data_IF_303455958292
#
_entry.id   IF_303455958292
#
_cell.length_a   1.000
_cell.length_b   1.000
_cell.length_c   1.000
_cell.angle_alpha   90.00
_cell.angle_beta   90.00
_cell.angle_gamma   90.00
#
_symmetry.space_group_name_H-M   'P 1'
#
loop_
_entity.id
_entity.type
_entity.pdbx_description
1 polymer ?
#
# COMPACT_ATOMS: atom_id res chain seq x y z
N UNK A 1 3.00 -18.72 -6.24
CA UNK A 1 1.79 -17.85 -7.05
C UNK A 1 2.79 -16.67 -6.94
N UNK A 2 2.91 -15.66 -7.72
CA UNK A 2 2.70 -14.29 -7.76
C UNK A 2 1.70 -13.88 -7.43
N UNK A 3 1.09 -13.16 -6.45
CA UNK A 3 -0.65 -12.38 -6.46
C UNK A 3 -0.04 -11.30 -7.05
N UNK A 4 -0.98 -10.90 -8.29
CA UNK A 4 -0.96 -9.47 -8.69
C UNK A 4 -1.28 -8.96 -7.63
N UNK A 5 -0.29 -8.11 -6.95
CA UNK A 5 -0.76 -7.00 -5.82
C UNK A 5 -1.39 -6.15 -5.80
N UNK A 6 -2.71 -6.02 -5.26
CA UNK A 6 -3.36 -4.95 -4.93
C UNK A 6 -2.76 -3.58 -5.52
N UNK A 7 -1.46 -3.49 -4.92
CA UNK A 7 -0.62 -2.38 -5.09
C UNK A 7 0.27 -1.94 -6.75
N UNK A 8 0.12 -3.01 -7.41
CA UNK A 8 0.23 -2.78 -8.78
C UNK A 8 -0.84 -1.74 -9.74
N UNK A 9 -2.07 -2.36 -8.79
CA UNK A 9 -3.11 -1.43 -9.66
C UNK A 9 -2.93 0.08 -9.10
N UNK A 10 -2.08 0.59 -8.43
CA UNK A 10 -2.05 1.57 -7.78
C UNK A 10 -0.84 2.52 -8.81
N UNK A 11 -1.67 3.85 -9.24
CA UNK A 11 -1.01 4.35 -10.20
C UNK A 11 -0.18 5.29 -9.77
N UNK A 12 1.04 4.76 -10.10
CA UNK A 12 2.44 5.86 -9.45
C UNK A 12 3.06 4.27 -8.85
N UNK A 13 2.83 3.23 -7.92
CA UNK A 13 3.30 2.13 -7.38
C UNK A 13 4.21 1.29 -8.76
N UNK A 14 4.96 1.94 -9.42
CA UNK A 14 6.33 0.99 -9.88
C UNK A 14 6.77 -0.29 -8.77
N UNK A 15 7.34 -1.51 -9.78
CA UNK A 15 8.59 -2.47 -8.92
C UNK A 15 9.20 -2.01 -7.67
N UNK A 16 10.36 -0.80 -8.04
CA UNK A 16 10.56 0.02 -7.00
C UNK A 16 9.97 0.27 -5.54
N UNK A 17 8.89 1.16 -5.80
CA UNK A 17 7.88 1.15 -4.56
C UNK A 17 7.78 -0.23 -3.85
N UNK A 18 6.99 -0.71 -4.61
CA UNK A 18 6.57 -2.10 -4.51
C UNK A 18 7.40 -2.98 -3.51
N UNK A 19 8.77 -2.63 -3.99
CA UNK A 19 9.88 -3.54 -3.15
C UNK A 19 10.17 -2.84 -1.99
N UNK A 20 10.30 -2.11 -1.32
CA UNK A 20 10.02 -0.92 -0.28
C UNK A 20 9.04 -1.24 0.52
N UNK A 21 8.05 -1.15 -0.24
CA UNK A 21 6.86 -1.39 1.03
C UNK A 21 6.80 -3.00 1.56
N UNK A 22 7.28 -3.65 0.52
CA UNK A 22 7.45 -5.33 0.83
C UNK A 22 8.89 -5.51 2.07
N UNK A 23 10.28 -4.29 1.97
CA UNK A 23 10.99 -4.51 2.27
C UNK A 23 10.86 -4.21 3.76
N UNK A 24 10.03 -3.12 3.79
CA UNK A 24 9.37 -2.27 5.17
C UNK A 24 8.79 -3.57 6.12
N UNK A 25 7.57 -3.74 5.03
CA UNK A 25 6.27 -4.31 6.18
C UNK A 25 6.49 -6.31 6.18
N UNK A 26 7.46 -6.24 4.76
CA UNK A 26 7.16 -8.11 4.68
C UNK A 26 5.98 -8.51 4.24
N UNK A 27 4.96 -7.78 4.00
CA UNK A 27 3.62 -8.73 3.12
C UNK A 27 2.36 -7.25 2.51
N UNK A 28 1.99 -8.14 1.86
CA UNK A 28 0.36 -7.19 0.87
C UNK A 28 -0.46 -6.53 2.43
N UNK A 29 -0.76 -7.68 3.30
CA UNK A 29 -1.31 -7.68 3.88
C UNK A 29 -0.94 -6.71 5.09
N UNK A 30 -0.30 -6.90 5.43
CA UNK A 30 0.68 -6.05 6.89
C UNK A 30 0.80 -4.24 6.07
N UNK A 31 0.31 -3.86 4.66
CA UNK A 31 0.87 -2.92 4.54
C UNK A 31 -1.08 -2.27 4.27
N UNK A 32 -2.10 -2.98 4.26
CA UNK A 32 -3.59 -2.86 4.24
C UNK A 32 -3.73 -2.76 5.59
N UNK A 33 -3.21 -3.49 6.34
CA UNK A 33 -3.32 -3.19 7.98
C UNK A 33 -2.61 -1.99 8.58
N UNK A 34 -1.37 -1.52 7.51
CA UNK A 34 -0.61 -0.12 7.98
C UNK A 34 -1.73 1.10 8.48
N UNK A 35 -1.23 1.53 9.22
CA UNK A 35 -1.31 3.45 9.31
C UNK A 35 -0.70 4.02 8.02
N UNK A 36 -1.86 4.78 7.74
CA UNK A 36 -0.80 6.01 6.64
C UNK A 36 0.82 6.57 6.93
N UNK A 37 0.87 6.65 8.39
CA UNK A 37 2.16 7.26 9.16
C UNK A 37 3.29 6.48 8.75
N UNK A 38 3.26 5.15 8.63
CA UNK A 38 3.83 4.18 8.70
C UNK A 38 4.31 3.98 7.23
N UNK A 39 3.56 4.20 6.13
CA UNK A 39 3.37 3.85 4.75
C UNK A 39 4.34 5.22 4.13
N UNK A 40 4.27 6.55 4.75
CA UNK A 40 5.03 7.93 4.85
C UNK A 40 6.26 8.13 5.60
N UNK A 41 6.63 7.19 6.34
CA UNK A 41 7.61 6.42 6.60
C UNK A 41 8.95 5.94 5.98
N UNK A 42 8.56 5.36 4.36
CA UNK A 42 8.98 4.61 3.65
C UNK A 42 9.63 5.75 3.00
N UNK A 43 11.20 5.62 3.10
CA UNK A 43 11.75 6.35 2.08
C UNK A 43 11.65 5.98 0.48
N UNK A 44 11.22 6.72 -0.09
CA UNK A 44 10.71 7.17 -1.72
C UNK A 44 9.25 6.90 -2.04
N UNK A 45 8.24 7.14 -0.71
CA UNK A 45 6.72 6.90 -1.02
C UNK A 45 6.66 8.71 -0.46
N UNK A 46 5.75 9.68 -1.14
CA UNK A 46 5.57 10.58 -0.71
C UNK A 46 3.99 10.89 -0.52
N UNK A 47 3.89 11.72 0.44
CA UNK A 47 2.06 11.99 1.05
C UNK A 47 1.31 11.56 -0.20
N UNK A 48 1.01 11.96 -0.92
CA UNK A 48 0.52 11.86 -2.19
C UNK A 48 0.41 10.05 -2.50
N UNK A 49 1.28 9.36 -2.26
CA UNK A 49 1.39 7.81 -2.81
C UNK A 49 1.11 7.07 -1.59
N UNK A 50 1.36 8.06 -0.38
CA UNK A 50 1.02 7.31 0.86
C UNK A 50 -0.31 7.28 0.96
N UNK A 51 -1.16 8.35 0.78
CA UNK A 51 -2.41 8.80 0.86
C UNK A 51 -3.47 7.64 -0.30
N UNK A 52 -2.30 7.65 -1.37
CA UNK A 52 -3.15 6.62 -2.60
C UNK A 52 -3.22 5.34 -2.12
N UNK A 53 -2.36 5.01 -1.67
CA UNK A 53 -1.55 3.72 -0.74
C UNK A 53 -3.01 3.10 0.25
N UNK A 54 -2.99 3.98 1.42
CA UNK A 54 -3.76 3.84 2.40
C UNK A 54 -5.52 4.08 1.78
N UNK A 55 -5.70 4.73 1.11
CA UNK A 55 -7.15 5.37 0.73
C UNK A 55 -7.61 3.77 -0.12
N UNK A 56 -6.57 3.22 -1.01
CA UNK A 56 -7.28 2.14 -2.01
C UNK A 56 -7.33 0.89 -1.29
N UNK A 57 -6.59 0.50 -0.40
CA UNK A 57 -6.91 -0.36 0.61
C UNK A 57 -8.10 -0.63 1.88
N UNK A 58 -8.22 1.13 1.99
CA UNK A 58 -9.66 1.58 3.09
C UNK A 58 -10.20 1.77 2.58
N UNK A 59 -10.49 1.82 1.11
CA UNK A 59 -11.66 2.14 0.57
C UNK A 59 -12.29 0.43 -0.02
N UNK A 60 -11.44 -0.48 0.66
CA UNK A 60 -11.86 -1.78 -0.10
C UNK A 60 -12.47 -2.44 1.49
N UNK A 61 -12.16 -2.20 2.74
CA UNK A 61 -12.86 -2.28 3.82
C UNK A 61 -14.17 -1.36 3.98
N UNK A 62 -14.36 -0.63 3.88
CA UNK A 62 -15.85 0.27 3.97
C UNK A 62 -17.06 -0.61 2.98
N UNK A 63 -16.91 -1.70 2.26
CA UNK A 63 -18.01 -2.46 1.66
C UNK A 63 -18.25 -4.01 2.73
N UNK A 64 -17.71 -3.82 3.61
CA UNK A 64 -18.40 -5.03 4.56
C UNK A 64 -19.15 -5.05 5.51
N UNK A 65 -19.29 -4.30 5.56
CA UNK A 65 -20.61 -3.41 6.86
C UNK A 65 -21.69 -2.42 6.29
N UNK A 66 -22.51 -3.43 6.01
CA UNK A 66 -24.09 -3.66 5.80
C UNK A 66 -25.04 -4.51 5.74
#
# INVERSE_FOLDING_TARGET
AFIQSELDKIEGIGKTRKKLLLNHFGSVKLIESASIEDIKKIDGISDLVANKIYNFFNKNSLISKK
#
